data_IF_828966812719
#
_entry.id   IF_828966812719
#
_cell.length_a   1.000
_cell.length_b   1.000
_cell.length_c   1.000
_cell.angle_alpha   90.00
_cell.angle_beta   90.00
_cell.angle_gamma   90.00
#
_symmetry.space_group_name_H-M   'P 1'
#
loop_
_entity.id
_entity.type
_entity.pdbx_description
1 polymer ?
#
# COMPACT_ATOMS: atom_id res chain seq x y z
N UNK A 1 -12.01 0.05 -2.54
CA UNK A 1 -10.87 1.26 -2.04
C UNK A 1 -10.14 1.65 -3.15
N UNK A 2 -9.26 1.37 -3.31
CA UNK A 2 -8.14 1.97 -4.41
C UNK A 2 -7.20 1.11 -4.11
N UNK A 3 -6.01 1.15 -5.42
CA UNK A 3 -4.61 1.00 -5.26
C UNK A 3 -3.57 1.86 -5.21
N UNK A 4 -3.12 1.34 -3.76
CA UNK A 4 -2.06 2.59 -3.62
C UNK A 4 -0.51 1.94 -4.40
N UNK A 5 0.20 2.78 -4.71
CA UNK A 5 1.59 2.25 -5.67
C UNK A 5 2.37 3.57 -5.16
N UNK A 6 3.30 3.03 -4.65
CA UNK A 6 4.83 3.40 -4.10
C UNK A 6 6.23 2.85 -3.99
N UNK A 7 6.71 3.84 -4.40
CA UNK A 7 8.98 3.21 -4.21
C UNK A 7 9.00 3.40 -2.83
N UNK A 8 9.17 1.96 -2.21
CA UNK A 8 9.87 1.91 -0.89
C UNK A 8 11.29 2.18 -1.01
N UNK A 9 11.96 2.36 0.58
CA UNK A 9 13.46 2.79 0.75
C UNK A 9 14.17 1.61 0.17
N UNK A 10 13.74 0.64 -0.91
CA UNK A 10 14.34 -0.59 -1.25
C UNK A 10 14.83 -0.16 -2.55
N UNK A 11 13.70 0.92 -3.40
CA UNK A 11 14.29 1.42 -4.78
C UNK A 11 13.45 0.51 -5.47
N UNK A 12 12.14 -0.37 -4.85
CA UNK A 12 11.37 -1.21 -5.86
C UNK A 12 10.07 -0.29 -5.37
N UNK A 13 9.43 -0.94 -6.81
CA UNK A 13 8.01 -0.51 -6.60
C UNK A 13 6.81 -1.98 -5.70
N UNK A 14 6.18 -1.33 -5.08
CA UNK A 14 5.17 -1.91 -4.46
C UNK A 14 3.46 -1.69 -4.84
N UNK A 15 2.50 -2.53 -4.40
CA UNK A 15 1.50 -2.07 -4.68
C UNK A 15 1.22 -2.63 -3.75
N UNK A 16 -0.51 -1.93 -3.35
CA UNK A 16 -0.87 -2.78 -2.26
C UNK A 16 -2.85 -1.81 -1.93
N UNK A 17 -3.58 -3.03 -1.36
CA UNK A 17 -5.20 -2.34 -1.31
C UNK A 17 -5.11 -1.20 -0.33
N UNK A 18 -5.98 -0.06 -0.81
CA UNK A 18 -5.97 1.04 0.19
C UNK A 18 -7.17 0.55 1.18
N UNK A 19 -7.55 -0.40 1.13
CA UNK A 19 -8.65 -0.30 1.98
C UNK A 19 -7.93 -1.24 3.69
N UNK A 20 -8.46 -0.33 4.35
CA UNK A 20 -8.17 -1.07 6.11
C UNK A 20 -8.59 -1.99 5.93
N UNK A 21 -7.29 -3.59 6.55
CA UNK A 21 -8.20 -4.95 6.96
C UNK A 21 -8.94 -4.61 8.09
N UNK A 22 -8.96 -3.75 8.91
CA UNK A 22 -9.55 -3.74 10.40
C UNK A 22 -10.77 -3.01 9.93
N UNK A 23 -11.47 -2.61 8.46
CA UNK A 23 -12.12 -1.31 8.68
C UNK A 23 -12.75 -1.58 6.98
N UNK A 24 -13.05 -2.89 6.97
CA UNK A 24 -13.27 -3.86 5.22
C UNK A 24 -15.10 -3.49 5.42
N UNK A 25 -16.11 -2.62 6.13
CA UNK A 25 -17.00 -2.66 5.54
C UNK A 25 -17.05 -1.21 5.82
N UNK A 26 -16.10 -0.35 5.92
CA UNK A 26 -15.98 1.17 5.56
C UNK A 26 -15.50 1.70 3.98
N UNK A 27 -16.12 2.65 3.48
CA UNK A 27 -16.21 3.14 2.28
C UNK A 27 -14.23 4.10 2.17
N UNK A 28 -13.81 4.43 3.10
CA UNK A 28 -12.69 5.56 2.93
C UNK A 28 -11.90 4.62 2.91
N UNK A 29 -10.73 4.99 1.82
CA UNK A 29 -9.34 4.73 1.86
C UNK A 29 -8.44 5.20 2.62
N UNK A 30 -7.33 4.34 3.04
CA UNK A 30 -6.26 5.00 3.65
C UNK A 30 -5.84 6.02 2.77
N UNK A 31 -4.91 6.82 3.61
CA UNK A 31 -4.23 8.74 3.34
C UNK A 31 -3.24 8.48 3.65
N UNK A 32 -2.32 8.84 2.40
CA UNK A 32 -0.78 8.80 2.72
C UNK A 32 0.12 10.08 3.23
N UNK A 33 0.47 9.69 4.24
CA UNK A 33 0.81 10.74 5.31
C UNK A 33 2.73 10.48 5.08
N UNK A 34 3.45 11.06 4.66
CA UNK A 34 5.13 10.73 4.62
C UNK A 34 5.47 9.65 4.29
N UNK A 35 5.71 8.64 4.69
CA UNK A 35 6.29 7.39 4.78
C UNK A 35 4.82 6.27 5.47
N UNK A 36 4.05 6.77 5.82
CA UNK A 36 2.62 6.16 6.49
C UNK A 36 1.42 5.87 5.74
N UNK A 37 0.60 5.03 5.24
CA UNK A 37 -0.81 4.89 4.94
C UNK A 37 -1.55 5.04 6.63
N UNK A 38 -2.80 6.01 6.32
CA UNK A 38 -3.21 6.40 7.72
C UNK A 38 -4.70 5.79 7.34
N UNK A 39 -5.52 5.20 7.83
CA UNK A 39 -6.80 4.50 7.64
C UNK A 39 -7.45 5.97 8.55
N UNK A 40 -8.17 6.68 7.69
CA UNK A 40 -9.16 8.07 8.87
C UNK A 40 -10.02 7.55 9.48
N UNK A 41 -10.44 5.79 9.80
CA UNK A 41 -11.40 5.70 10.60
C UNK A 41 -10.66 4.98 11.80
N UNK A 42 -10.02 4.45 11.81
CA UNK A 42 -9.11 3.54 12.88
C UNK A 42 -7.92 4.23 13.31
N UNK A 43 -7.21 4.92 12.61
CA UNK A 43 -6.11 5.53 12.73
C UNK A 43 -4.96 4.87 13.02
N UNK A 44 -5.04 3.80 12.20
CA UNK A 44 -3.79 2.79 12.21
C UNK A 44 -2.72 3.36 10.55
N UNK A 45 -1.78 3.49 11.44
CA UNK A 45 -0.83 3.70 9.98
C UNK A 45 0.21 2.44 9.55
N UNK A 46 0.30 2.24 8.52
CA UNK A 46 0.98 1.35 7.86
C UNK A 46 2.05 2.14 7.37
N UNK A 47 3.57 1.03 7.66
CA UNK A 47 4.78 1.81 7.15
C UNK A 47 4.83 1.38 5.87
N UNK A 48 4.89 2.23 5.30
CA UNK A 48 5.37 2.19 3.51
C UNK A 48 6.96 2.45 3.37
N UNK A 49 8.10 2.34 4.40
CA UNK A 49 9.57 2.11 4.19
C UNK A 49 9.73 1.30 3.09
N UNK A 50 9.47 0.22 3.23
CA UNK A 50 9.50 -1.26 2.27
C UNK A 50 8.35 -1.69 1.74
N UNK A 51 8.45 -2.72 1.42
CA UNK A 51 6.94 -3.46 0.47
C UNK A 51 6.18 -3.87 1.05
N UNK A 52 6.12 -3.89 2.93
CA UNK A 52 5.36 -5.08 3.21
C UNK A 52 3.84 -4.21 4.12
N UNK A 53 4.07 -2.69 4.19
CA UNK A 53 3.07 -2.25 4.85
C UNK A 53 2.58 -2.69 6.03
N UNK A 54 3.56 -2.94 6.87
CA UNK A 54 2.85 -3.10 8.34
C UNK A 54 2.50 -2.37 9.47
N UNK A 55 1.16 -2.35 10.05
CA UNK A 55 0.45 -1.81 10.63
C UNK A 55 1.90 -1.42 12.12
N UNK A 56 1.59 -0.06 12.47
CA UNK A 56 2.65 0.25 13.52
C UNK A 56 1.87 0.52 14.77
N UNK A 57 0.98 1.12 14.78
CA UNK A 57 -0.15 1.10 16.10
C UNK A 57 -0.62 0.14 16.86
N UNK A 58 -0.66 -1.06 16.44
CA UNK A 58 -1.32 -2.50 16.78
C UNK A 58 -2.32 -2.32 16.57
N UNK A 59 -3.80 -1.42 16.07
CA UNK A 59 -4.92 -1.59 15.89
C UNK A 59 -5.25 -2.37 15.36
N UNK A 60 -4.58 -2.90 13.91
CA UNK A 60 -5.05 -3.59 13.41
C UNK A 60 -3.91 -4.95 13.13
N UNK A 61 -4.57 -6.32 13.04
CA UNK A 61 -3.37 -7.80 13.33
C UNK A 61 -2.82 -7.79 11.50
N UNK A 62 -3.14 -7.29 10.59
CA UNK A 62 -2.50 -7.23 9.32
C UNK A 62 -2.42 -6.50 8.97
N UNK A 63 -1.53 -6.50 7.61
CA UNK A 63 -1.32 -5.74 7.06
C UNK A 63 -2.00 -5.06 6.08
N UNK A 64 -2.03 -3.89 4.95
CA UNK A 64 -2.82 -4.35 3.81
C UNK A 64 -2.31 -4.75 2.46
N UNK A 65 -3.11 -5.17 2.25
CA UNK A 65 -3.16 -6.22 1.04
C UNK A 65 -2.23 -6.33 0.20
N UNK A 66 -1.72 -7.11 -0.03
CA UNK A 66 -0.18 -6.31 -1.14
C UNK A 66 -0.48 -6.98 -2.80
N UNK A 67 -0.34 -6.21 -3.95
CA UNK A 67 -0.35 -6.89 -5.00
C UNK A 67 1.24 -6.57 -5.28
N UNK A 68 1.66 -7.67 -6.49
CA UNK A 68 2.72 -7.65 -7.23
C UNK A 68 3.06 -6.61 -8.20
N UNK A 69 3.31 -5.88 -7.87
CA UNK A 69 4.27 -4.91 -8.97
C UNK A 69 5.39 -5.33 -9.48
N UNK A 70 4.97 -5.31 -10.86
CA UNK A 70 6.11 -5.61 -11.89
C UNK A 70 6.62 -4.27 -13.28
N UNK A 71 7.94 -3.84 -13.42
CA UNK A 71 8.18 -2.76 -14.27
C UNK A 71 8.58 -3.97 -15.17
N UNK A 72 7.99 -3.21 -16.12
CA UNK A 72 8.52 -3.79 -17.85
C UNK A 72 9.21 -2.47 -18.41
N UNK A 73 10.31 -3.09 -19.22
CA UNK A 73 11.01 -2.19 -19.96
C UNK A 73 11.17 -3.01 -21.18
N UNK A 74 10.59 -2.22 -21.80
CA UNK A 74 10.05 -2.32 -23.46
C UNK A 74 10.74 -1.03 -24.42
N UNK A 75 10.41 -1.05 -25.65
CA UNK A 75 10.96 -0.04 -26.92
C UNK A 75 9.96 1.12 -26.86
N UNK A 76 8.91 1.00 -26.17
CA UNK A 76 7.98 1.82 -25.90
C UNK A 76 8.05 2.50 -24.36
N UNK A 77 9.07 2.39 -23.98
CA UNK A 77 9.38 2.74 -22.51
C UNK A 77 8.81 1.96 -21.09
N UNK A 78 8.61 1.93 -20.06
CA UNK A 78 8.44 1.21 -19.26
C UNK A 78 7.06 1.52 -18.54
N UNK A 79 6.50 0.22 -18.50
CA UNK A 79 5.06 -0.24 -17.56
C UNK A 79 5.01 -0.84 -16.62
N UNK A 80 4.54 -0.16 -15.60
CA UNK A 80 4.11 -0.85 -14.33
C UNK A 80 3.13 -1.75 -14.47
N UNK A 81 2.99 -3.34 -13.99
CA UNK A 81 2.16 -4.12 -14.38
C UNK A 81 1.78 -4.63 -12.78
N UNK A 82 0.35 -4.58 -12.20
CA UNK A 82 0.19 -4.71 -10.95
C UNK A 82 -0.60 -6.01 -10.83
N UNK A 83 -0.20 -6.86 -10.35
CA UNK A 83 -1.13 -8.32 -10.12
C UNK A 83 -1.27 -8.95 -8.89
N UNK A 84 -2.21 -9.96 -8.55
CA UNK A 84 -2.35 -10.35 -7.22
C UNK A 84 -1.02 -11.67 -6.83
#
# INVERSE_FOLDING_TARGET
CGLLIWIGMDGHFHAADMCCPNCVNKTKPVEVDGLYAVCPICGEAFDLSYGYAFPTKGITKYPLRQYQAILNNSYAGYTLRITN
#
